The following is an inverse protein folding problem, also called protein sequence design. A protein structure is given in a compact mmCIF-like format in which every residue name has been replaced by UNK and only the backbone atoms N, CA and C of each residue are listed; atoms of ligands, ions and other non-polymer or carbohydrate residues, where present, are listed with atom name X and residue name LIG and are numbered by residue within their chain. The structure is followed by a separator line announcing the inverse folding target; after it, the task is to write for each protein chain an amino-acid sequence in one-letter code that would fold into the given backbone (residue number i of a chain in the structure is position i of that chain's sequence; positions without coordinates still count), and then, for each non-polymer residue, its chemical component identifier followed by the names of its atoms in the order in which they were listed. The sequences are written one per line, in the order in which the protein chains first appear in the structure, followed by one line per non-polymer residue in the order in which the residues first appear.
data_IF_021808904729
#
_entry.id   IF_021808904729
#
_cell.length_a   1.000
_cell.length_b   1.000
_cell.length_c   1.000
_cell.angle_alpha   90.00
_cell.angle_beta   90.00
_cell.angle_gamma   90.00
#
_symmetry.space_group_name_H-M   'P 1'
#
loop_
_entity.id
_entity.type
_entity.pdbx_description
1 polymer ?
#
# COMPACT_ATOMS: atom_id res chain seq x y z
N UNK A 1 -14.61 -43.87 -23.01
CA UNK A 1 -13.32 -43.95 -21.85
C UNK A 1 -13.94 -43.86 -20.47
N UNK A 2 -13.89 -45.16 -20.34
CA UNK A 2 -14.06 -45.48 -18.59
C UNK A 2 -13.08 -44.73 -17.72
N UNK A 3 -13.08 -43.77 -16.95
CA UNK A 3 -12.12 -43.64 -16.11
C UNK A 3 -11.98 -44.11 -14.93
N UNK A 4 -10.73 -45.25 -14.61
CA UNK A 4 -10.70 -46.18 -13.55
C UNK A 4 -10.14 -45.31 -12.28
N UNK A 5 -11.89 -44.53 -11.26
CA UNK A 5 -11.69 -43.83 -10.12
C UNK A 5 -10.88 -44.41 -8.96
N UNK A 6 -10.44 -45.97 -9.01
CA UNK A 6 -9.66 -46.99 -8.18
C UNK A 6 -8.23 -46.98 -8.39
N UNK A 7 -8.08 -45.79 -9.06
CA UNK A 7 -6.31 -45.47 -9.35
C UNK A 7 -6.23 -44.45 -8.24
N UNK A 8 -5.14 -44.96 -7.52
CA UNK A 8 -4.40 -44.14 -6.57
C UNK A 8 -4.24 -42.38 -6.68
N UNK A 9 -3.51 -42.60 -8.15
CA UNK A 9 -3.03 -41.06 -8.50
C UNK A 9 -4.03 -40.32 -8.95
N UNK A 10 -5.50 -41.02 -9.41
CA UNK A 10 -6.65 -40.31 -9.32
C UNK A 10 -7.34 -39.73 -8.88
N UNK A 11 -7.26 -40.73 -7.22
CA UNK A 11 -7.82 -40.20 -6.35
C UNK A 11 -7.50 -39.04 -5.35
N UNK A 12 -6.06 -39.25 -5.27
CA UNK A 12 -5.08 -38.15 -5.03
C UNK A 12 -5.34 -36.41 -5.81
N UNK A 13 -5.19 -36.86 -7.57
CA UNK A 13 -5.64 -35.72 -7.88
C UNK A 13 -7.03 -34.63 -7.94
N UNK A 14 -8.09 -35.85 -7.59
CA UNK A 14 -9.39 -35.45 -7.20
C UNK A 14 -9.28 -34.74 -5.61
N UNK A 15 -8.30 -34.89 -5.00
CA UNK A 15 -7.98 -34.39 -3.50
C UNK A 15 -7.41 -32.66 -3.50
N UNK A 16 -6.78 -32.77 -4.30
CA UNK A 16 -5.32 -32.12 -4.51
C UNK A 16 -5.93 -30.71 -5.73
N UNK A 17 -6.87 -31.24 -6.20
CA UNK A 17 -7.10 -30.27 -7.53
C UNK A 17 -8.15 -29.30 -6.82
N UNK A 18 -9.20 -29.52 -6.05
CA UNK A 18 -9.80 -28.58 -5.68
C UNK A 18 -9.51 -27.25 -4.30
N UNK A 19 -8.09 -28.25 -3.92
CA UNK A 19 -7.29 -26.82 -3.22
C UNK A 19 -6.33 -26.44 -3.67
N UNK A 20 -5.87 -26.96 -4.97
CA UNK A 20 -5.29 -26.04 -5.91
C UNK A 20 -5.65 -24.75 -6.31
N UNK A 21 -7.03 -24.95 -7.51
CA UNK A 21 -8.26 -24.08 -7.64
C UNK A 21 -8.96 -22.56 -6.73
N UNK A 22 -8.83 -23.48 -5.44
CA UNK A 22 -9.10 -22.15 -4.48
C UNK A 22 -8.04 -21.70 -4.14
N UNK A 23 -6.39 -22.00 -3.99
CA UNK A 23 -5.77 -21.19 -3.82
C UNK A 23 -5.86 -19.89 -5.06
N UNK A 24 -5.53 -20.47 -6.11
CA UNK A 24 -5.54 -20.48 -7.61
C UNK A 24 -6.49 -18.65 -6.94
N UNK A 25 -7.96 -19.03 -6.77
CA UNK A 25 -9.16 -18.25 -6.78
C UNK A 25 -8.79 -16.96 -5.78
N UNK A 26 -8.31 -17.48 -4.77
CA UNK A 26 -7.71 -16.67 -3.89
C UNK A 26 -6.89 -15.34 -4.17
N UNK A 27 -5.90 -15.78 -5.18
CA UNK A 27 -4.67 -14.90 -5.77
C UNK A 27 -5.56 -13.66 -6.79
N UNK A 28 -6.22 -14.64 -7.25
CA UNK A 28 -6.81 -13.89 -8.26
C UNK A 28 -7.60 -12.86 -7.89
N UNK A 29 -8.67 -13.29 -6.95
CA UNK A 29 -9.45 -12.31 -6.36
C UNK A 29 -8.41 -11.09 -5.66
N UNK A 30 -7.38 -11.65 -4.96
CA UNK A 30 -6.50 -10.53 -4.40
C UNK A 30 -6.10 -9.63 -5.08
N UNK A 31 -5.76 -10.06 -6.30
CA UNK A 31 -5.20 -9.13 -7.35
C UNK A 31 -6.23 -8.19 -7.98
N UNK A 32 -7.65 -9.25 -8.68
CA UNK A 32 -8.36 -8.09 -9.07
C UNK A 32 -8.84 -6.98 -7.82
N UNK A 33 -8.90 -7.57 -6.90
CA UNK A 33 -9.18 -5.95 -5.35
C UNK A 33 -7.90 -5.33 -5.31
N UNK A 34 -6.43 -5.44 -5.47
CA UNK A 34 -5.82 -4.74 -5.60
C UNK A 34 -5.69 -3.48 -6.70
N UNK A 35 -5.90 -4.23 -8.03
CA UNK A 35 -6.22 -3.47 -9.31
C UNK A 35 -7.42 -2.51 -9.46
N UNK A 36 -8.90 -3.19 -9.50
CA UNK A 36 -9.91 -2.49 -9.41
C UNK A 36 -10.73 -1.86 -8.59
N UNK A 37 -10.47 -2.11 -6.97
CA UNK A 37 -11.33 -1.50 -6.14
C UNK A 37 -10.19 -1.18 -4.83
N UNK A 38 -8.88 0.23 -5.74
CA UNK A 38 -8.20 0.89 -4.25
C UNK A 38 -9.64 1.41 -3.28
N UNK A 39 -8.81 1.57 -1.95
CA UNK A 39 -9.38 1.80 -0.26
C UNK A 39 -9.34 3.60 -0.70
N UNK A 40 -8.65 3.90 -1.46
CA UNK A 40 -7.86 5.28 -1.94
C UNK A 40 -7.77 5.90 -2.79
N UNK A 41 -8.48 6.93 -3.31
CA UNK A 41 -8.37 7.77 -4.98
C UNK A 41 -8.06 8.93 -4.52
N UNK A 42 -7.75 9.54 -5.48
CA UNK A 42 -7.18 11.04 -5.78
C UNK A 42 -6.70 11.66 -4.79
N UNK A 43 -5.35 11.10 -4.55
CA UNK A 43 -4.19 11.35 -3.65
C UNK A 43 -3.36 12.34 -4.04
N UNK A 44 -3.69 13.87 -3.66
CA UNK A 44 -3.13 14.97 -3.79
C UNK A 44 -2.10 15.73 -2.72
N UNK A 45 -1.03 15.48 -3.41
CA UNK A 45 -0.15 16.44 -2.33
C UNK A 45 -0.55 18.54 -2.35
N UNK A 46 -0.47 18.75 -1.30
CA UNK A 46 -0.52 20.57 -1.44
C UNK A 46 0.26 20.94 -1.00
N UNK A 47 1.32 20.09 -0.07
CA UNK A 47 2.79 21.19 0.36
C UNK A 47 4.01 19.78 0.00
N UNK A 48 4.86 19.85 -0.19
CA UNK A 48 5.79 19.21 0.11
C UNK A 48 7.41 19.64 0.24
N UNK A 49 7.85 19.61 1.17
CA UNK A 49 8.74 20.64 2.00
C UNK A 49 10.41 19.71 1.79
N UNK A 50 10.79 19.69 1.67
CA UNK A 50 12.44 19.20 1.63
C UNK A 50 13.39 19.55 2.77
N UNK A 51 14.02 18.74 4.23
CA UNK A 51 14.46 19.43 4.46
C UNK A 51 15.86 17.98 4.90
N UNK A 52 17.25 18.61 4.59
CA UNK A 52 18.13 17.95 5.04
C UNK A 52 17.88 15.94 4.39
N UNK A 53 17.44 15.68 5.47
CA UNK A 53 17.36 14.00 5.23
C UNK A 53 15.82 13.35 5.69
N UNK A 54 15.14 14.24 5.51
CA UNK A 54 13.69 14.39 5.77
C UNK A 54 12.77 15.16 4.88
N UNK A 55 11.63 14.45 4.23
CA UNK A 55 10.76 15.37 3.68
C UNK A 55 9.22 15.17 4.79
N UNK A 56 8.67 16.58 4.77
CA UNK A 56 7.36 16.69 5.20
C UNK A 56 6.56 16.70 4.24
N UNK A 57 5.57 16.19 4.06
CA UNK A 57 4.66 16.20 3.17
C UNK A 57 2.94 16.58 3.75
N UNK A 58 1.99 16.63 2.78
CA UNK A 58 0.44 16.89 3.47
C UNK A 58 -0.57 17.24 2.63
N UNK A 59 -1.73 16.55 1.98
CA UNK A 59 -2.35 16.86 0.94
C UNK A 59 -3.83 16.64 1.57
N UNK A 60 -4.64 15.81 0.39
CA UNK A 60 -6.20 15.40 0.95
C UNK A 60 -5.98 14.25 -0.10
N UNK A 61 -6.99 13.55 0.37
CA UNK A 61 -7.27 11.90 -0.35
C UNK A 61 -9.01 11.92 0.04
N UNK A 62 -9.17 10.78 -1.45
CA UNK A 62 -10.54 10.54 -1.07
C UNK A 62 -10.52 9.04 -0.82
N UNK A 63 -11.34 9.16 0.24
CA UNK A 63 -11.16 7.43 0.81
C UNK A 63 -12.70 6.96 0.32
N UNK A 64 -12.79 6.01 -0.24
CA UNK A 64 -13.65 5.36 -1.44
C UNK A 64 -14.55 4.11 -1.30
N UNK A 65 -13.92 3.00 0.06
CA UNK A 65 -14.45 1.90 0.44
C UNK A 65 -14.47 2.29 2.33
N UNK A 66 -15.44 1.64 3.03
CA UNK A 66 -15.68 1.44 4.55
C UNK A 66 -14.34 0.68 4.79
N UNK A 67 -13.64 0.52 4.95
CA UNK A 67 -12.37 -0.63 5.71
C UNK A 67 -11.89 0.36 6.97
N UNK A 68 -11.61 -0.47 7.81
CA UNK A 68 -10.55 -0.29 9.07
C UNK A 68 -9.44 0.14 8.34
N UNK A 69 -8.90 1.37 8.62
CA UNK A 69 -7.51 2.25 8.39
C UNK A 69 -6.56 1.01 9.80
N UNK A 70 -5.18 0.46 8.81
CA UNK A 70 -4.42 -0.13 9.66
C UNK A 70 -3.21 0.91 9.79
N UNK A 71 -2.60 1.30 8.45
CA UNK A 71 -1.53 2.47 8.57
C UNK A 71 -1.40 3.18 7.37
N UNK A 72 0.14 3.72 7.20
CA UNK A 72 0.81 4.08 6.01
C UNK A 72 1.87 3.96 6.27
N UNK A 73 2.23 3.30 5.30
CA UNK A 73 4.14 3.23 5.08
C UNK A 73 4.90 3.54 4.47
N UNK A 74 6.30 4.10 4.28
CA UNK A 74 7.00 4.27 3.15
C UNK A 74 7.98 3.41 2.51
N UNK A 75 8.19 3.40 1.36
CA UNK A 75 9.56 2.91 0.66
C UNK A 75 10.69 3.74 0.08
N UNK A 76 11.40 3.53 0.10
CA UNK A 76 12.61 4.51 -1.15
C UNK A 76 13.07 3.29 -1.91
N UNK A 77 12.80 3.55 -3.21
CA UNK A 77 13.35 3.05 -4.35
C UNK A 77 14.89 2.85 -4.89
N UNK A 78 15.82 1.90 -4.11
CA UNK A 78 16.62 2.37 -4.72
C UNK A 78 17.39 1.13 -6.09
N UNK A 79 18.51 1.37 -6.98
CA UNK A 79 19.07 0.40 -7.66
C UNK A 79 19.21 -1.06 -7.45
N UNK A 80 19.32 -1.34 -5.87
CA UNK A 80 19.76 -2.68 -5.49
C UNK A 80 18.10 -3.42 -4.98
N UNK A 81 17.04 -2.58 -5.07
CA UNK A 81 16.02 -2.94 -4.08
C UNK A 81 14.91 -1.54 -3.49
N UNK A 82 13.97 -2.39 -2.78
CA UNK A 82 13.41 -1.32 -1.94
C UNK A 82 13.65 -1.00 -0.53
N UNK A 83 13.74 -0.41 0.02
CA UNK A 83 14.16 0.08 1.82
C UNK A 83 12.78 0.08 2.16
N UNK A 84 12.24 0.40 3.19
CA UNK A 84 11.62 1.06 4.44
C UNK A 84 12.36 2.11 4.87
N UNK A 85 10.93 3.10 4.51
CA UNK A 85 11.69 4.19 5.54
C UNK A 85 10.47 4.51 6.26
N UNK A 86 11.32 5.30 7.42
CA UNK A 86 10.49 5.49 8.78
C UNK A 86 9.61 6.85 8.56
N UNK A 87 8.22 6.24 9.05
CA UNK A 87 6.90 7.61 8.47
C UNK A 87 6.92 8.20 10.05
N UNK A 88 6.69 9.11 10.12
CA UNK A 88 6.06 10.06 11.50
C UNK A 88 4.99 10.87 11.38
N UNK A 89 3.67 10.46 12.19
CA UNK A 89 2.74 11.73 12.00
C UNK A 89 3.61 12.97 12.74
N UNK A 90 2.93 13.80 12.51
CA UNK A 90 3.72 15.52 12.92
C UNK A 90 2.74 15.93 13.80
N UNK A 91 1.43 15.67 13.36
CA UNK A 91 0.06 16.06 14.50
C UNK A 91 -0.37 14.89 14.67
N UNK A 92 0.17 14.97 16.51
CA UNK A 92 -0.54 13.99 17.31
C UNK A 92 -2.08 13.74 17.48
N UNK A 93 -2.99 14.56 17.37
CA UNK A 93 -3.88 15.02 17.44
C UNK A 93 -5.03 13.39 16.42
N UNK A 94 -3.92 12.98 15.06
CA UNK A 94 -4.72 12.15 14.14
C UNK A 94 -3.98 10.84 14.65
N UNK A 95 -3.33 10.74 15.91
CA UNK A 95 -2.65 9.69 16.32
C UNK A 95 -3.36 8.28 16.95
N UNK A 96 -4.78 9.12 17.93
CA UNK A 96 -5.19 8.69 18.97
C UNK A 96 -6.93 8.26 18.15
N UNK A 97 -7.14 8.63 17.27
CA UNK A 97 -8.18 8.00 16.44
C UNK A 97 -8.32 6.70 15.48
N UNK A 98 -7.73 5.61 16.23
CA UNK A 98 -7.84 3.88 15.72
C UNK A 98 -9.06 4.30 14.92
N UNK A 99 -10.23 5.04 15.13
CA UNK A 99 -11.51 5.08 14.34
C UNK A 99 -11.17 4.91 12.78
N UNK A 100 -12.47 4.67 12.41
CA UNK A 100 -12.23 4.06 10.92
C UNK A 100 -13.01 5.33 10.45
N UNK A 101 -12.10 6.25 9.49
CA UNK A 101 -12.74 7.50 8.77
C UNK A 101 -13.41 7.21 7.78
N UNK A 102 -14.51 7.91 8.19
CA UNK A 102 -15.78 8.25 7.07
C UNK A 102 -15.23 8.15 5.50
N UNK A 103 -16.08 8.00 4.74
CA UNK A 103 -15.73 7.89 3.39
C UNK A 103 -15.90 9.09 3.08
N UNK A 104 -15.33 9.56 2.29
CA UNK A 104 -15.31 10.94 1.48
C UNK A 104 -13.61 11.59 1.51
N UNK A 105 -13.58 13.08 0.92
CA UNK A 105 -12.83 13.83 0.57
C UNK A 105 -12.01 13.82 2.50
N UNK A 106 -10.80 13.86 2.41
CA UNK A 106 -10.18 14.19 3.98
C UNK A 106 -8.77 14.56 3.54
N UNK A 107 -8.59 15.54 4.55
CA UNK A 107 -6.74 15.87 4.72
C UNK A 107 -6.16 14.75 5.56
N UNK A 108 -4.98 15.00 5.17
CA UNK A 108 -4.07 14.10 5.11
C UNK A 108 -2.37 14.71 5.61
N UNK A 109 -1.56 14.41 6.93
CA UNK A 109 -0.55 15.10 6.89
C UNK A 109 -0.62 16.20 8.14
N UNK A 110 0.42 16.88 8.50
CA UNK A 110 1.99 16.34 8.31
C UNK A 110 2.50 15.15 8.51
N UNK A 111 2.71 14.55 7.65
CA UNK A 111 3.36 13.39 7.59
C UNK A 111 5.82 13.47 7.30
N UNK A 112 6.04 13.12 8.40
CA UNK A 112 7.78 13.51 7.81
C UNK A 112 7.66 11.69 7.58
N UNK A 113 9.06 11.74 6.38
CA UNK A 113 9.37 10.89 6.19
C UNK A 113 10.82 10.78 6.55
N UNK A 114 11.94 10.16 6.97
CA UNK A 114 13.25 10.47 7.47
C UNK A 114 13.94 9.79 6.11
N UNK A 115 14.46 10.24 5.41
CA UNK A 115 15.46 9.77 4.04
C UNK A 115 16.93 9.16 5.03
N UNK A 116 17.38 7.96 5.04
CA UNK A 116 18.57 7.90 5.45
C UNK A 116 19.66 8.41 4.50
N UNK A 117 20.67 8.88 5.11
CA UNK A 117 22.07 9.53 4.37
C UNK A 117 22.64 7.89 3.10
N UNK A 118 22.07 7.01 3.02
CA UNK A 118 22.12 5.86 2.18
C UNK A 118 22.31 6.79 0.82
N UNK A 119 23.02 6.60 0.04
CA UNK A 119 23.19 7.19 -1.45
C UNK A 119 22.13 6.30 -2.12
N UNK A 120 21.71 6.70 -2.93
CA UNK A 120 20.67 5.94 -4.04
C UNK A 120 19.43 5.70 -4.03
N UNK A 121 18.73 6.25 -2.89
CA UNK A 121 17.12 6.36 -2.65
C UNK A 121 16.71 7.06 -3.66
N UNK A 122 16.24 7.29 -4.97
CA UNK A 122 15.69 7.22 -6.78
C UNK A 122 14.36 8.12 -6.35
N UNK A 123 13.06 7.38 -5.51
CA UNK A 123 11.87 7.93 -5.52
C UNK A 123 11.12 7.04 -4.00
N UNK A 124 10.70 7.64 -3.35
CA UNK A 124 9.87 7.43 -2.16
C UNK A 124 8.41 6.70 -2.92
N UNK A 125 8.07 6.18 -2.66
CA UNK A 125 6.59 5.31 -2.93
C UNK A 125 5.96 5.14 -1.02
N UNK A 126 4.79 6.11 -1.12
CA UNK A 126 3.76 5.70 -0.19
C UNK A 126 2.67 4.97 -0.28
N UNK A 127 2.54 3.65 0.91
CA UNK A 127 1.28 2.95 0.61
C UNK A 127 0.26 3.18 2.02
N UNK A 128 -1.04 3.03 1.61
CA UNK A 128 -1.99 3.12 2.73
C UNK A 128 -2.32 1.90 2.74
N UNK A 129 -2.25 1.27 4.05
CA UNK A 129 -2.74 -0.21 4.54
C UNK A 129 -4.12 -0.11 5.21
N UNK A 130 -5.48 -0.60 4.86
CA UNK A 130 -6.61 -0.79 5.29
C UNK A 130 -6.44 -2.21 5.15
N UNK A 131 -7.96 -2.61 6.39
CA UNK A 131 -8.42 -4.14 6.51
C UNK A 131 -9.83 -3.71 6.18
N UNK A 132 -9.86 -4.36 4.91
CA UNK A 132 -11.61 -4.66 4.23
C UNK A 132 -11.87 -6.03 4.10
N UNK A 133 -10.99 -6.88 4.86
CA UNK A 133 -11.70 -8.38 4.81
C UNK A 133 -11.33 -8.75 6.04
N UNK A 134 -11.62 -10.18 6.53
CA UNK A 134 -11.14 -10.82 7.76
C UNK A 134 -9.99 -11.52 8.16
N UNK A 135 -9.24 -11.52 6.41
CA UNK A 135 -8.06 -12.82 6.11
C UNK A 135 -6.93 -12.39 5.54
N UNK A 136 -7.13 -10.70 4.95
CA UNK A 136 -6.24 -9.93 4.65
C UNK A 136 -6.48 -8.80 4.86
N UNK A 137 -4.84 -7.37 4.27
CA UNK A 137 -5.25 -6.36 4.73
C UNK A 137 -5.23 -5.60 2.92
N UNK A 138 -5.60 -4.80 2.85
CA UNK A 138 -5.30 -4.47 1.22
C UNK A 138 -4.79 -3.14 1.09
N UNK A 139 -3.36 -3.45 0.29
CA UNK A 139 -2.56 -2.25 0.61
C UNK A 139 -2.87 -1.47 -1.08
N UNK A 140 -2.99 0.12 -0.27
CA UNK A 140 -3.04 1.05 -2.04
C UNK A 140 -1.77 1.40 -2.19
N UNK A 141 -0.63 1.87 -3.30
CA UNK A 141 -0.05 2.76 -3.47
C UNK A 141 -0.90 4.70 -3.70
N UNK A 142 -0.47 5.35 -3.04
CA UNK A 142 -0.77 6.92 -2.83
C UNK A 142 -0.25 7.55 -4.26
N UNK A 143 1.25 7.53 -3.32
CA UNK A 143 2.07 8.07 -4.49
C UNK A 143 3.30 7.77 -4.69
N UNK A 144 3.93 8.47 -5.78
CA UNK A 144 5.21 8.28 -6.29
C UNK A 144 6.28 9.25 -5.95
N UNK A 145 7.32 9.48 -5.68
CA UNK A 145 8.03 11.08 -5.26
C UNK A 145 9.46 11.02 -5.90
N UNK A 146 9.46 11.44 -7.12
CA UNK A 146 10.74 10.87 -6.85
C UNK A 146 11.66 12.53 -6.23
N UNK A 147 12.75 12.03 -6.02
CA UNK A 147 13.58 12.68 -5.13
C UNK A 147 14.74 13.75 -6.01
N UNK A 148 15.01 12.98 -6.74
CA UNK A 148 15.37 14.08 -8.51
C UNK A 148 14.90 15.53 -8.56
N UNK A 149 13.74 15.18 -8.66
CA UNK A 149 13.03 16.37 -9.20
C UNK A 149 13.07 17.78 -8.34
N UNK A 150 13.15 17.76 -7.03
CA UNK A 150 13.25 18.64 -6.25
C UNK A 150 14.38 19.57 -5.91
N UNK A 151 15.39 19.31 -6.50
CA UNK A 151 16.53 20.06 -6.82
C UNK A 151 16.60 21.05 -8.05
N UNK A 152 15.15 21.38 -8.58
CA UNK A 152 15.42 22.41 -9.88
C UNK A 152 14.59 23.62 -9.73
N UNK A 153 13.68 23.87 -8.43
CA UNK A 153 12.58 24.77 -8.24
C UNK A 153 13.19 26.13 -7.70
N UNK A 154 14.61 25.78 -6.81
CA UNK A 154 15.56 27.52 -6.03
C UNK A 154 16.33 27.64 -7.08
N UNK A 155 16.35 28.37 -8.50
CA UNK A 155 17.02 29.36 -8.47
C UNK A 155 15.84 30.88 -9.62
#
# INVERSE_FOLDING_TARGET
MKVNLNNPYIKLVLQVLPILIAILLLIAFRWAEYTFFPVVKNFHLTSLERVDNYIVMQGYMRKVRDCRYVGVSAEGVTPSGRVDLPLRFLDSTIINDNTTRPQGTQDWGPWKVVIPTVPNINTVVLYSVHSCHLAWETTTELARLPLLAAQKETE
#
